data_IF_956607651970
#
_entry.id   IF_956607651970
#
_cell.length_a   1.000
_cell.length_b   1.000
_cell.length_c   1.000
_cell.angle_alpha   90.00
_cell.angle_beta   90.00
_cell.angle_gamma   90.00
#
_symmetry.space_group_name_H-M   'P 1'
#
loop_
_entity.id
_entity.type
_entity.pdbx_description
1 polymer ?
#
# COMPACT_ATOMS: atom_id res chain seq x y z
N UNK A 1 3.65 -0.90 -8.54
CA UNK A 1 3.79 0.05 -9.05
C UNK A 1 3.54 0.08 -10.69
N UNK A 2 3.56 0.82 -11.56
CA UNK A 2 2.89 0.66 -12.98
C UNK A 2 3.59 -0.30 -13.37
N UNK A 3 5.01 -0.76 -12.84
CA UNK A 3 5.75 -2.01 -13.65
C UNK A 3 5.13 -3.11 -13.49
N UNK A 4 4.18 -3.25 -12.39
CA UNK A 4 3.97 -4.52 -11.47
C UNK A 4 3.07 -4.65 -12.65
N UNK A 5 1.80 -3.84 -13.21
CA UNK A 5 0.56 -3.10 -14.11
C UNK A 5 1.14 -3.88 -15.04
N UNK A 6 2.44 -3.68 -15.96
CA UNK A 6 2.74 -4.33 -17.15
C UNK A 6 3.37 -5.18 -17.37
N UNK A 7 3.75 -5.83 -15.91
CA UNK A 7 3.98 -7.24 -15.49
C UNK A 7 2.40 -7.90 -16.01
N UNK A 8 1.73 -7.87 -15.42
CA UNK A 8 0.22 -8.24 -14.81
C UNK A 8 -0.21 -8.66 -16.62
N UNK A 9 -0.70 -7.39 -16.96
CA UNK A 9 -0.96 -7.09 -18.23
C UNK A 9 0.06 -7.87 -20.04
N UNK A 10 1.03 -7.72 -19.71
CA UNK A 10 1.77 -8.13 -21.15
C UNK A 10 1.41 -9.38 -21.74
N UNK A 11 1.33 -10.69 -20.93
CA UNK A 11 0.46 -11.74 -21.24
C UNK A 11 -0.55 -11.77 -22.38
N UNK A 12 -1.46 -11.00 -21.93
CA UNK A 12 -3.06 -10.14 -22.36
C UNK A 12 -2.63 -9.50 -23.80
N UNK A 13 -1.74 -8.75 -24.25
CA UNK A 13 -1.33 -8.10 -25.05
C UNK A 13 -0.81 -8.49 -26.05
N UNK A 14 0.03 -8.64 -27.14
CA UNK A 14 1.04 -8.46 -28.01
C UNK A 14 2.28 -7.75 -27.84
N UNK A 15 1.66 -6.03 -27.86
CA UNK A 15 2.35 -5.04 -27.50
C UNK A 15 1.96 -4.20 -26.36
N UNK A 16 2.61 -4.05 -25.25
CA UNK A 16 1.99 -3.36 -24.61
C UNK A 16 3.39 -2.07 -24.31
N UNK A 17 3.14 -0.54 -23.95
CA UNK A 17 3.96 0.25 -23.83
C UNK A 17 4.06 1.33 -22.62
N UNK A 18 4.63 1.95 -22.47
CA UNK A 18 4.55 3.07 -21.19
C UNK A 18 4.49 4.32 -21.84
N UNK A 19 3.45 5.18 -21.95
CA UNK A 19 3.65 6.59 -22.51
C UNK A 19 3.42 7.39 -21.70
N UNK A 20 4.03 8.39 -21.23
CA UNK A 20 3.96 9.71 -20.88
C UNK A 20 3.88 11.14 -21.52
N UNK A 21 3.28 11.61 -21.80
CA UNK A 21 3.10 13.23 -22.52
C UNK A 21 3.93 14.34 -22.74
N UNK A 22 4.53 14.79 -23.72
CA UNK A 22 5.56 15.74 -23.33
C UNK A 22 5.03 16.53 -22.05
N UNK A 23 4.31 17.50 -22.09
CA UNK A 23 3.71 18.27 -20.49
C UNK A 23 3.56 17.73 -19.78
N UNK A 24 3.08 16.48 -19.67
CA UNK A 24 3.32 15.77 -18.15
C UNK A 24 4.61 15.45 -17.67
N UNK A 25 5.76 15.05 -18.57
CA UNK A 25 7.32 14.99 -17.70
C UNK A 25 7.75 16.07 -17.29
N UNK A 26 6.78 17.31 -17.42
CA UNK A 26 8.08 18.66 -16.57
C UNK A 26 6.38 18.66 -15.50
N UNK A 27 5.23 18.13 -15.26
CA UNK A 27 4.26 18.46 -14.38
C UNK A 27 2.77 17.96 -14.09
N UNK A 28 3.08 16.59 -14.61
CA UNK A 28 1.82 16.25 -14.38
C UNK A 28 2.54 14.63 -14.34
N UNK A 29 2.52 13.68 -12.84
CA UNK A 29 2.64 12.73 -12.60
C UNK A 29 2.21 11.11 -13.38
N UNK A 30 1.28 11.59 -14.17
CA UNK A 30 0.50 10.80 -15.02
C UNK A 30 0.97 10.20 -16.07
N UNK A 31 0.39 8.56 -16.08
CA UNK A 31 1.43 7.60 -17.05
C UNK A 31 0.18 6.87 -17.47
N UNK A 32 0.13 6.76 -19.00
CA UNK A 32 -0.66 6.14 -19.80
C UNK A 32 0.35 4.63 -20.20
N UNK A 33 -0.85 3.30 -19.85
CA UNK A 33 -0.63 1.51 -20.53
C UNK A 33 -1.06 1.95 -22.18
N UNK A 34 -0.38 1.45 -23.00
CA UNK A 34 -0.65 1.78 -24.47
C UNK A 34 -0.64 0.00 -24.67
N UNK A 35 -1.98 -0.41 -24.43
CA UNK A 35 -1.92 -2.00 -24.89
C UNK A 35 -2.53 -2.39 -26.70
N UNK A 36 -1.73 -3.17 -27.11
CA UNK A 36 -2.26 -3.52 -28.59
C UNK A 36 -2.17 -4.72 -29.04
N UNK A 37 -3.09 -5.02 -30.30
CA UNK A 37 -3.73 -6.66 -30.01
C UNK A 37 -3.95 -7.34 -28.81
N UNK A 38 -5.35 -7.78 -28.31
CA UNK A 38 -5.63 -8.10 -27.29
C UNK A 38 -5.56 -9.84 -27.85
N UNK A 39 -4.55 -10.26 -27.07
CA UNK A 39 -4.57 -12.11 -27.57
C UNK A 39 -4.58 -12.73 -26.18
N UNK A 40 -6.39 -13.10 -25.28
CA UNK A 40 -6.39 -13.83 -24.58
C UNK A 40 -6.44 -15.21 -24.60
N UNK A 41 -5.80 -16.05 -25.38
CA UNK A 41 -5.98 -17.00 -25.73
C UNK A 41 -4.37 -17.38 -25.51
N UNK A 42 -3.31 -16.53 -25.36
CA UNK A 42 -1.77 -17.10 -24.67
C UNK A 42 -1.81 -16.56 -22.83
N UNK A 43 -2.66 -15.97 -22.95
CA UNK A 43 -2.54 -15.11 -21.16
C UNK A 43 -3.14 -16.64 -20.39
N UNK A 44 -2.72 -16.45 -19.24
CA UNK A 44 -2.86 -16.83 -18.04
C UNK A 44 -4.05 -16.98 -17.65
N UNK A 45 -4.86 -17.80 -16.91
CA UNK A 45 -6.75 -17.79 -16.56
C UNK A 45 -6.48 -16.71 -15.06
N UNK A 46 -5.60 -16.80 -15.00
CA UNK A 46 -5.13 -15.56 -13.55
C UNK A 46 -5.70 -14.60 -13.29
N UNK A 47 -6.89 -13.60 -12.60
CA UNK A 47 -7.02 -12.28 -12.71
C UNK A 47 -5.68 -11.41 -12.71
N UNK A 48 -5.80 -10.19 -13.98
CA UNK A 48 -4.54 -9.28 -13.87
C UNK A 48 -4.98 -8.36 -12.56
N UNK A 49 -5.80 -8.45 -11.48
CA UNK A 49 -5.93 -7.31 -10.63
C UNK A 49 -5.05 -8.72 -9.45
N UNK A 50 -5.17 -9.58 -9.60
CA UNK A 50 -4.69 -10.54 -8.48
C UNK A 50 -3.14 -10.65 -8.72
N UNK A 51 -2.45 -11.11 -9.67
CA UNK A 51 -1.14 -10.65 -9.81
C UNK A 51 -0.34 -9.11 -9.64
N UNK A 52 -1.17 -8.01 -10.02
CA UNK A 52 -0.87 -6.62 -10.01
C UNK A 52 -0.91 -6.64 -8.36
N UNK A 53 -1.96 -6.96 -7.51
CA UNK A 53 -1.92 -6.95 -5.96
C UNK A 53 -0.82 -7.62 -5.52
N UNK A 54 -0.46 -9.31 -5.79
CA UNK A 54 0.49 -9.69 -5.34
C UNK A 54 2.09 -9.48 -5.43
N UNK A 55 1.82 -8.49 -6.89
CA UNK A 55 3.57 -7.91 -7.08
C UNK A 55 3.51 -6.30 -6.31
N UNK A 56 2.89 -5.67 -6.00
CA UNK A 56 2.64 -4.38 -4.67
C UNK A 56 2.58 -5.24 -4.04
N UNK A 57 1.95 -5.79 -3.55
CA UNK A 57 2.01 -6.16 -1.82
C UNK A 57 3.82 -7.03 -1.34
N UNK A 58 4.46 -7.23 -2.21
CA UNK A 58 5.48 -7.56 -2.22
C UNK A 58 6.78 -6.07 -1.99
N UNK A 59 6.44 -5.27 -2.97
CA UNK A 59 6.88 -3.72 -2.79
C UNK A 59 6.77 -2.68 -1.45
N UNK A 60 5.41 -3.14 -1.08
CA UNK A 60 5.06 -2.15 0.21
C UNK A 60 5.35 -2.80 1.05
N UNK A 61 5.95 -4.26 1.43
CA UNK A 61 5.92 -4.49 2.59
C UNK A 61 4.72 -5.39 3.41
N UNK A 62 3.46 -5.62 2.60
CA UNK A 62 1.97 -6.05 3.01
C UNK A 62 2.46 -7.01 4.19
N UNK A 63 3.05 -8.10 3.41
CA UNK A 63 2.93 -9.24 4.20
C UNK A 63 4.29 -9.32 5.99
N UNK A 64 4.94 -8.05 5.82
CA UNK A 64 5.89 -7.72 6.74
C UNK A 64 4.59 -6.95 7.83
N UNK A 65 3.52 -6.24 8.06
CA UNK A 65 2.99 -5.83 9.21
C UNK A 65 2.95 -6.64 10.42
N UNK A 66 3.99 -6.40 11.00
CA UNK A 66 4.04 -7.43 12.90
C UNK A 66 2.72 -7.75 12.69
N UNK A 67 2.49 -8.70 13.82
CA UNK A 67 0.89 -8.80 14.40
C UNK A 67 0.58 -7.30 15.68
N UNK A 68 0.03 -7.22 15.81
CA UNK A 68 -0.58 -5.89 16.88
C UNK A 68 0.14 -5.90 18.00
N UNK A 69 0.74 -5.48 18.79
CA UNK A 69 1.69 -5.53 19.70
C UNK A 69 0.75 -5.68 21.06
N UNK A 70 0.79 -7.08 22.04
CA UNK A 70 0.21 -7.16 22.66
C UNK A 70 -0.02 -6.38 23.72
N UNK A 71 -1.27 -6.05 24.16
CA UNK A 71 -1.83 -4.77 24.78
C UNK A 71 -1.36 -5.05 26.23
N UNK A 72 -0.63 -4.35 26.47
CA UNK A 72 0.25 -4.41 27.91
C UNK A 72 -0.48 -3.52 28.78
N UNK A 73 -1.07 -4.07 29.59
CA UNK A 73 -1.25 -3.35 30.66
C UNK A 73 -1.15 -2.00 31.46
N UNK A 74 -1.25 -1.10 31.39
CA UNK A 74 -0.91 0.21 31.58
C UNK A 74 -1.10 0.61 32.86
N UNK A 75 -0.32 0.35 33.61
CA UNK A 75 -0.51 1.31 35.07
C UNK A 75 -0.39 2.61 35.52
N UNK A 76 -1.49 3.20 35.49
CA UNK A 76 -1.50 4.75 35.57
C UNK A 76 -1.73 5.13 37.21
N UNK A 77 -1.05 5.71 37.76
CA UNK A 77 -1.49 6.05 39.07
C UNK A 77 -1.89 7.39 39.44
N UNK A 78 -3.34 7.22 39.67
CA UNK A 78 -3.61 9.11 39.89
C UNK A 78 -3.15 9.48 41.65
N UNK A 79 -2.41 10.63 41.53
CA UNK A 79 -2.58 10.99 42.30
C UNK A 79 -3.74 12.01 42.67
N UNK A 80 -4.22 12.23 43.55
CA UNK A 80 -5.09 13.46 44.15
C UNK A 80 -4.20 14.31 44.73
N UNK A 81 -4.08 15.77 44.79
CA UNK A 81 -4.00 17.15 45.75
C UNK A 81 -4.76 16.60 46.62
N UNK A 82 -3.57 16.80 48.24
CA UNK A 82 -4.26 16.83 49.56
C UNK A 82 -5.00 18.23 49.26
N UNK A 83 -6.63 18.17 50.23
CA UNK A 83 -6.91 19.29 50.00
C UNK A 83 -6.14 19.54 51.84
N UNK A 84 -6.28 21.07 51.78
CA UNK A 84 -5.50 21.85 52.86
C UNK A 84 -6.41 21.34 54.71
N UNK A 85 -7.41 20.84 54.95
CA UNK A 85 -7.79 19.79 55.99
C UNK A 85 -6.72 18.96 56.49
N UNK A 86 -6.08 18.20 55.69
CA UNK A 86 -4.97 17.27 56.16
C UNK A 86 -3.54 17.82 56.55
N UNK A 87 -3.66 19.05 56.94
CA UNK A 87 -2.09 19.76 57.56
C UNK A 87 -2.10 20.09 58.72
N UNK A 88 -3.17 20.12 59.75
CA UNK A 88 -3.33 20.12 61.09
C UNK A 88 -3.73 19.10 62.22
N UNK A 89 -2.89 17.98 61.69
CA UNK A 89 -2.43 17.23 63.47
C UNK A 89 -1.34 16.95 63.62
N UNK A 90 -0.36 17.55 64.50
CA UNK A 90 1.13 17.15 64.83
C UNK A 90 1.18 16.96 65.63
#
# INVERSE_FOLDING_TARGET
GVEELISAVRPHFSSVRRYSPEASRNSSSEVYLVCRHHTPWKAPKASIRERYEAGVNKLVGGDEIADDPEPVASSFRVRRKKSSEDLEEH
#
